data_IF_609247684762
#
_entry.id   IF_609247684762
#
_cell.length_a   1.000
_cell.length_b   1.000
_cell.length_c   1.000
_cell.angle_alpha   90.00
_cell.angle_beta   90.00
_cell.angle_gamma   90.00
#
_symmetry.space_group_name_H-M   'P 1'
#
loop_
_entity.id
_entity.type
_entity.pdbx_description
1 polymer ?
#
# COMPACT_ATOMS: atom_id res chain seq x y z
N UNK A 1 3.02 -9.02 2.62
CA UNK A 1 1.81 -8.08 3.20
C UNK A 1 2.40 -7.13 4.28
N UNK A 2 3.70 -5.98 4.17
CA UNK A 2 3.10 -4.89 4.32
C UNK A 2 1.87 -3.92 3.30
N UNK A 3 0.98 -3.81 3.87
CA UNK A 3 -0.24 -2.89 3.17
C UNK A 3 0.82 -1.87 2.92
N UNK A 4 1.34 -1.53 1.57
CA UNK A 4 2.15 -0.14 1.02
C UNK A 4 1.07 0.29 0.71
N UNK A 5 0.15 1.30 1.14
CA UNK A 5 -0.76 2.28 1.27
C UNK A 5 -0.55 3.37 1.08
N UNK A 6 -0.43 3.85 -0.03
CA UNK A 6 0.52 4.76 -0.46
C UNK A 6 -0.32 6.10 -0.84
N UNK A 7 -0.74 6.60 0.58
CA UNK A 7 -1.44 7.14 0.50
C UNK A 7 -1.22 8.58 -0.87
N UNK A 8 -2.02 9.01 -0.83
CA UNK A 8 -2.91 10.75 -1.29
C UNK A 8 -2.31 11.90 -0.36
N UNK A 9 -1.09 11.64 -0.16
CA UNK A 9 -0.32 12.89 0.35
C UNK A 9 -0.17 14.11 -0.51
N UNK A 10 0.05 15.32 -0.76
CA UNK A 10 0.62 15.87 -1.82
C UNK A 10 2.09 15.54 -2.23
N UNK A 11 2.75 14.84 -1.24
CA UNK A 11 4.09 14.51 -1.33
C UNK A 11 4.12 12.82 -2.48
N UNK A 12 3.22 12.03 -2.37
CA UNK A 12 3.57 11.23 -3.39
C UNK A 12 3.02 11.04 -5.01
N UNK A 13 4.05 10.56 -5.80
CA UNK A 13 3.97 10.73 -7.10
C UNK A 13 2.61 10.26 -7.64
N UNK A 14 1.88 10.41 -8.51
CA UNK A 14 0.22 10.39 -9.10
C UNK A 14 0.57 8.75 -9.12
N UNK A 15 1.38 8.14 -9.81
CA UNK A 15 1.69 6.54 -10.35
C UNK A 15 1.11 5.59 -9.40
N UNK A 16 1.48 6.40 -8.16
CA UNK A 16 1.10 5.19 -6.94
C UNK A 16 0.50 6.14 -5.85
N UNK A 17 -0.20 6.97 -5.81
CA UNK A 17 -1.46 6.79 -5.64
C UNK A 17 -2.82 5.66 -5.53
N UNK A 18 -3.61 5.32 -4.81
CA UNK A 18 -4.87 4.22 -4.93
C UNK A 18 -5.56 4.74 -3.61
N UNK A 19 -6.12 5.66 -3.57
CA UNK A 19 -6.92 6.01 -2.35
C UNK A 19 -6.77 7.12 -1.30
N UNK A 20 -7.49 7.24 -0.52
CA UNK A 20 -7.33 8.61 0.56
C UNK A 20 -7.09 7.89 1.89
N UNK A 21 -6.29 9.05 2.54
CA UNK A 21 -5.68 8.74 3.94
C UNK A 21 -5.98 9.72 4.82
N UNK A 22 -5.83 9.72 6.22
CA UNK A 22 -5.68 10.90 7.45
C UNK A 22 -4.66 10.15 8.41
N UNK A 23 -3.93 11.07 8.99
CA UNK A 23 -3.00 11.07 9.74
C UNK A 23 -3.68 10.98 11.63
N UNK A 24 -4.64 11.67 11.64
CA UNK A 24 -5.29 11.82 12.72
C UNK A 24 -6.40 10.64 13.06
N UNK A 25 -6.35 9.86 13.80
CA UNK A 25 -7.46 8.79 13.92
C UNK A 25 -8.31 9.65 14.87
N UNK A 26 -8.99 10.69 14.16
CA UNK A 26 -9.69 11.81 15.02
C UNK A 26 -10.80 12.08 13.81
N UNK A 27 -12.37 12.44 14.55
CA UNK A 27 -13.83 12.74 13.29
C UNK A 27 -13.34 13.71 12.50
N UNK A 28 -12.08 14.57 12.60
CA UNK A 28 -11.52 15.55 11.67
C UNK A 28 -10.85 15.26 10.52
N UNK A 29 -10.17 13.98 10.58
CA UNK A 29 -9.06 13.53 10.06
C UNK A 29 -10.05 12.50 9.32
N UNK A 30 -10.51 11.80 9.58
CA UNK A 30 -11.89 11.02 8.87
C UNK A 30 -12.59 11.85 8.12
N UNK A 31 -13.13 12.74 8.28
CA UNK A 31 -14.36 13.57 7.78
C UNK A 31 -13.38 14.39 6.21
N UNK A 32 -12.28 15.14 6.77
CA UNK A 32 -11.14 15.20 5.95
C UNK A 32 -10.83 14.20 4.75
N UNK A 33 -10.80 13.07 4.66
CA UNK A 33 -10.19 12.39 4.43
C UNK A 33 -11.78 11.74 3.31
N UNK A 34 -13.01 11.76 3.65
CA UNK A 34 -13.79 11.50 2.82
C UNK A 34 -14.60 12.35 1.75
N UNK A 35 -14.50 13.60 2.78
CA UNK A 35 -14.90 14.87 1.81
C UNK A 35 -13.81 14.66 0.32
N UNK A 36 -12.72 14.66 0.64
CA UNK A 36 -11.75 14.88 -0.60
C UNK A 36 -12.58 13.38 -1.54
N UNK A 37 -12.46 12.27 -0.90
CA UNK A 37 -12.99 10.83 -2.04
C UNK A 37 -14.51 11.65 -2.51
N UNK A 38 -15.07 12.14 -1.70
CA UNK A 38 -16.83 12.38 -2.48
C UNK A 38 -16.43 13.49 -3.53
N UNK A 39 -15.88 14.45 -2.88
CA UNK A 39 -15.66 15.70 -4.13
C UNK A 39 -15.36 15.24 -5.24
N UNK A 40 -13.99 14.29 -5.45
CA UNK A 40 -13.36 13.71 -6.15
C UNK A 40 -14.22 12.67 -7.35
N UNK A 41 -15.29 12.11 -6.42
CA UNK A 41 -16.25 10.96 -6.92
C UNK A 41 -16.92 12.29 -8.11
N UNK A 42 -17.72 12.84 -7.14
CA UNK A 42 -18.82 13.97 -8.07
C UNK A 42 -18.25 14.65 -8.69
N UNK A 43 -17.06 15.42 -8.34
CA UNK A 43 -16.54 16.24 -9.49
C UNK A 43 -15.49 15.93 -10.97
N UNK A 44 -15.47 14.63 -10.40
CA UNK A 44 -14.15 14.02 -11.45
C UNK A 44 -14.63 12.69 -12.05
N UNK A 45 -15.63 11.89 -12.39
CA UNK A 45 -16.11 10.86 -13.27
C UNK A 45 -15.03 9.89 -14.02
N UNK A 46 -14.70 10.44 -14.81
CA UNK A 46 -13.69 10.08 -15.54
C UNK A 46 -12.26 9.64 -14.52
N UNK A 47 -11.45 10.80 -13.72
CA UNK A 47 -10.85 10.31 -13.54
C UNK A 47 -10.73 9.29 -12.27
N UNK A 48 -12.24 9.75 -11.35
CA UNK A 48 -12.56 8.43 -10.46
C UNK A 48 -12.30 6.80 -11.55
N UNK A 49 -13.21 6.38 -12.50
CA UNK A 49 -12.55 5.48 -13.43
C UNK A 49 -11.84 5.44 -13.36
N UNK A 50 -10.70 6.17 -13.83
CA UNK A 50 -8.92 5.70 -13.79
C UNK A 50 -8.53 5.58 -12.67
N UNK A 51 -8.95 5.68 -11.61
CA UNK A 51 -8.53 5.53 -9.97
C UNK A 51 -9.08 4.18 -10.14
N UNK A 52 -10.03 3.45 -9.92
CA UNK A 52 -11.01 2.74 -9.91
C UNK A 52 -9.83 1.30 -10.72
N UNK A 53 -9.63 1.35 -11.60
CA UNK A 53 -9.08 0.50 -12.74
C UNK A 53 -7.93 0.31 -12.68
N UNK A 54 -7.09 1.49 -12.16
CA UNK A 54 -5.64 1.40 -11.43
C UNK A 54 -5.56 0.48 -10.43
N UNK A 55 -6.77 0.38 -9.59
CA UNK A 55 -6.12 -0.02 -8.22
C UNK A 55 -6.85 -1.54 -8.57
N UNK A 56 -7.71 -1.91 -9.63
CA UNK A 56 -7.84 -3.19 -10.01
C UNK A 56 -6.50 -3.90 -10.38
N UNK A 57 -6.03 -3.18 -11.30
CA UNK A 57 -4.62 -3.66 -11.76
C UNK A 57 -3.47 -3.82 -11.14
N UNK A 58 -3.49 -3.37 -9.77
CA UNK A 58 -2.84 -3.85 -8.40
C UNK A 58 -2.35 -4.94 -8.29
N UNK A 59 -1.15 -5.84 -8.63
CA UNK A 59 -0.80 -7.04 -7.84
C UNK A 59 -0.87 -7.24 -6.25
N UNK A 60 -1.97 -7.56 -5.99
CA UNK A 60 -2.18 -7.67 -3.90
C UNK A 60 -1.54 -9.19 -4.17
N UNK A 61 -1.42 -10.13 -5.27
CA UNK A 61 -0.47 -11.58 -4.85
C UNK A 61 0.39 -11.49 -3.58
N UNK A 62 0.47 -13.19 -3.18
CA UNK A 62 1.44 -12.61 -2.02
C UNK A 62 3.11 -13.52 -2.71
N UNK A 63 2.87 -13.57 -4.03
CA UNK A 63 4.27 -13.98 -4.68
C UNK A 63 5.43 -13.00 -3.94
N UNK A 64 5.19 -11.20 -4.45
CA UNK A 64 6.57 -11.02 -3.92
C UNK A 64 6.62 -11.20 -2.78
N UNK A 65 6.02 -10.67 -2.09
CA UNK A 65 5.97 -11.07 -0.16
C UNK A 65 6.63 -12.48 0.81
N UNK A 66 6.15 -13.53 -0.01
CA UNK A 66 6.47 -14.98 -0.04
C UNK A 66 7.92 -15.08 -0.02
N UNK A 67 8.45 -14.50 -1.05
CA UNK A 67 9.37 -14.59 -1.62
C UNK A 67 10.55 -13.99 -0.42
N UNK A 68 10.37 -12.62 -0.15
CA UNK A 68 11.05 -12.00 0.88
C UNK A 68 11.06 -12.88 1.90
N UNK A 69 10.05 -13.50 2.72
CA UNK A 69 10.25 -14.51 3.65
C UNK A 69 11.09 -15.75 3.38
N UNK A 70 10.82 -16.03 2.05
CA UNK A 70 11.71 -17.27 1.76
C UNK A 70 13.07 -17.00 1.70
N UNK A 71 12.98 -15.82 1.53
CA UNK A 71 14.76 -15.25 1.94
C UNK A 71 15.59 -15.02 3.31
N UNK A 72 14.50 -14.63 3.88
CA UNK A 72 14.71 -14.30 5.43
C UNK A 72 14.58 -15.86 6.47
N UNK A 73 13.89 -16.72 5.82
CA UNK A 73 14.24 -18.23 6.21
C UNK A 73 15.20 -18.80 5.88
N UNK A 74 15.76 -18.95 4.34
CA UNK A 74 17.27 -19.35 3.90
C UNK A 74 17.97 -18.45 4.18
N UNK A 75 18.45 -17.16 5.02
CA UNK A 75 19.77 -16.30 5.79
C UNK A 75 19.37 -17.13 7.48
N UNK A 76 18.26 -16.92 7.70
CA UNK A 76 18.34 -17.84 9.63
C UNK A 76 18.96 -19.31 9.18
N UNK A 77 18.63 -19.68 8.46
CA UNK A 77 18.53 -21.48 8.37
C UNK A 77 20.61 -21.18 8.43
N UNK A 78 20.85 -20.49 7.09
CA UNK A 78 22.81 -20.49 6.82
C UNK A 78 23.58 -20.09 8.26
N UNK A 79 22.30 -18.73 9.01
CA UNK A 79 23.30 -18.22 9.76
C UNK A 79 23.72 -19.35 11.08
N UNK A 80 22.19 -20.09 11.22
CA UNK A 80 22.35 -21.23 12.51
C UNK A 80 23.61 -22.28 11.67
N UNK A 81 23.57 -22.84 10.98
CA UNK A 81 24.19 -23.81 10.18
C UNK A 81 25.77 -23.68 10.44
N UNK A 82 26.36 -22.49 10.38
CA UNK A 82 27.80 -21.40 9.99
C UNK A 82 28.19 -22.03 11.51
N UNK A 83 26.80 -21.34 12.76
CA UNK A 83 27.26 -21.11 14.04
C UNK A 83 27.59 -22.70 14.72
N UNK A 84 26.75 -23.82 14.04
CA UNK A 84 27.07 -25.18 14.38
C UNK A 84 28.01 -25.82 13.98
N UNK A 85 28.68 -25.46 13.16
CA UNK A 85 30.21 -26.27 12.90
C UNK A 85 31.27 -25.76 13.52
N UNK A 86 31.77 -26.68 13.97
CA UNK A 86 32.82 -26.21 15.07
C UNK A 86 33.84 -25.86 14.19
#
# INVERSE_FOLDING_TARGET
MIVSLMLMTDTVPLQFRNGYSFLSPDEQGLNGALERAFRHYLSKPESWRQLVQKDMNIDFSWDTSASQYEELYSKSVARARATVRP
#
